data_IF_918817013482
#
_entry.id   IF_918817013482
#
_cell.length_a   1.000
_cell.length_b   1.000
_cell.length_c   1.000
_cell.angle_alpha   90.00
_cell.angle_beta   90.00
_cell.angle_gamma   90.00
#
_symmetry.space_group_name_H-M   'P 1'
#
loop_
_entity.id
_entity.type
_entity.pdbx_description
1 polymer ?
#
# COMPACT_ATOMS: atom_id res chain seq x y z
N UNK A 1 8.58 -11.48 -21.10
CA UNK A 1 9.33 -10.45 -21.42
C UNK A 1 8.62 -9.61 -20.58
N UNK A 2 9.02 -9.45 -19.07
CA UNK A 2 8.25 -8.72 -18.22
C UNK A 2 6.80 -8.66 -18.32
N UNK A 3 6.01 -9.46 -17.39
CA UNK A 3 4.51 -9.62 -17.64
C UNK A 3 3.67 -8.60 -16.69
N UNK A 4 5.05 -8.32 -16.25
CA UNK A 4 3.84 -7.06 -15.75
C UNK A 4 3.77 -5.42 -16.11
N UNK A 5 2.43 -5.36 -15.63
CA UNK A 5 1.69 -4.53 -15.84
C UNK A 5 1.96 -2.82 -15.86
N UNK A 6 3.35 -2.58 -14.85
CA UNK A 6 3.56 -0.82 -14.55
C UNK A 6 4.51 -0.56 -15.34
N UNK A 7 4.94 -1.21 -16.49
CA UNK A 7 5.69 -0.55 -17.68
C UNK A 7 4.55 -0.06 -18.80
N UNK A 8 3.86 -1.12 -18.86
CA UNK A 8 2.63 -0.21 -19.91
C UNK A 8 1.75 0.56 -19.97
N UNK A 9 1.18 0.24 -18.17
CA UNK A 9 0.32 1.48 -18.12
C UNK A 9 0.66 1.87 -16.60
N UNK A 10 2.01 2.58 -17.05
CA UNK A 10 2.78 3.39 -15.80
C UNK A 10 1.93 4.91 -15.78
N UNK A 11 1.63 5.64 -16.45
CA UNK A 11 0.52 6.99 -16.04
C UNK A 11 -0.49 6.37 -15.09
N UNK A 12 -1.19 5.13 -14.96
CA UNK A 12 -2.05 4.81 -14.66
C UNK A 12 -1.43 4.12 -13.01
N UNK A 13 -0.20 3.53 -13.28
CA UNK A 13 0.68 2.86 -11.86
C UNK A 13 0.72 4.40 -11.07
N UNK A 14 1.36 5.36 -11.59
CA UNK A 14 1.23 6.39 -10.60
C UNK A 14 0.00 7.38 -10.22
N UNK A 15 -1.04 7.05 -10.94
CA UNK A 15 -2.41 7.52 -10.10
C UNK A 15 -2.97 7.06 -9.48
N UNK A 16 -2.94 5.31 -9.54
CA UNK A 16 -2.85 4.53 -8.59
C UNK A 16 -2.66 5.02 -7.04
N UNK A 17 -1.17 4.97 -7.27
CA UNK A 17 0.13 5.26 -5.96
C UNK A 17 -0.66 6.26 -5.68
N UNK A 18 -1.02 7.92 -6.06
CA UNK A 18 -1.29 8.97 -5.70
C UNK A 18 -2.37 9.06 -4.85
N UNK A 19 -3.59 7.98 -5.57
CA UNK A 19 -4.96 7.69 -4.69
C UNK A 19 -5.09 6.96 -3.95
N UNK A 20 -3.56 6.10 -3.62
CA UNK A 20 -3.59 5.09 -2.27
C UNK A 20 -2.98 5.89 -1.00
N UNK A 21 -2.25 6.60 -1.75
CA UNK A 21 -1.64 7.71 -0.28
C UNK A 21 -2.68 8.47 0.07
N UNK A 22 -3.42 8.87 -1.04
CA UNK A 22 -4.80 10.18 -0.75
C UNK A 22 -6.04 9.27 0.15
N UNK A 23 -6.35 7.86 -0.03
CA UNK A 23 -7.13 7.02 0.32
C UNK A 23 -6.97 6.31 2.06
N UNK A 24 -5.73 6.73 2.41
CA UNK A 24 -4.92 6.47 3.56
C UNK A 24 -4.53 7.06 4.08
N UNK A 25 -5.09 9.07 4.00
CA UNK A 25 -4.49 10.36 4.77
C UNK A 25 -2.94 10.25 5.22
N UNK A 26 -2.45 9.72 4.02
CA UNK A 26 -0.96 9.77 4.64
C UNK A 26 0.01 11.03 3.87
N UNK A 27 0.93 11.70 4.42
CA UNK A 27 1.27 12.67 3.87
C UNK A 27 1.43 12.64 2.41
N UNK A 28 1.37 13.38 1.92
CA UNK A 28 0.81 14.78 1.73
C UNK A 28 -1.27 15.60 1.88
N UNK A 29 -1.53 14.46 2.31
CA UNK A 29 -2.75 14.40 1.97
C UNK A 29 -3.77 14.07 3.12
N UNK A 30 -2.77 14.74 4.50
CA UNK A 30 -2.97 14.34 6.14
C UNK A 30 -4.22 15.27 6.75
N UNK A 31 -4.51 15.84 6.01
CA UNK A 31 -5.60 17.07 6.45
C UNK A 31 -6.51 16.69 7.73
N UNK A 32 -6.99 15.87 7.79
CA UNK A 32 -8.09 15.64 8.94
C UNK A 32 -7.18 14.85 10.32
N UNK A 33 -6.10 14.38 10.07
CA UNK A 33 -5.55 14.11 11.45
C UNK A 33 -4.19 15.01 12.06
N UNK A 34 -3.93 15.92 10.74
CA UNK A 34 -2.17 16.30 10.88
C UNK A 34 -2.01 16.98 12.16
N UNK A 35 -0.80 16.19 12.55
CA UNK A 35 -0.51 16.50 14.13
C UNK A 35 0.10 18.08 14.59
N UNK A 36 0.52 18.80 13.21
CA UNK A 36 1.13 20.11 13.33
C UNK A 36 -0.05 21.09 13.38
N UNK A 37 -1.17 20.81 13.13
CA UNK A 37 -2.35 22.18 12.54
C UNK A 37 -3.37 21.49 13.68
N UNK A 38 -3.92 20.25 14.18
CA UNK A 38 -4.66 19.43 14.64
C UNK A 38 -4.45 19.12 16.02
N UNK A 39 -3.37 18.69 16.31
CA UNK A 39 -2.77 18.33 17.88
C UNK A 39 -3.39 16.79 17.68
N UNK A 40 -3.51 16.04 16.83
CA UNK A 40 -3.73 14.17 16.28
C UNK A 40 -5.60 14.56 16.04
N UNK A 41 -5.79 15.75 16.00
CA UNK A 41 -7.43 15.81 15.20
C UNK A 41 -8.59 15.22 16.12
N UNK A 42 -9.13 13.96 15.58
CA UNK A 42 -10.31 13.24 16.03
C UNK A 42 -9.83 12.33 17.28
N UNK A 43 -8.37 11.61 17.21
CA UNK A 43 -7.86 11.00 17.79
C UNK A 43 -7.48 11.15 19.45
N UNK A 44 -7.36 12.73 20.13
CA UNK A 44 -7.81 13.08 21.29
C UNK A 44 -8.66 12.90 22.13
N UNK A 45 -9.81 12.65 21.65
CA UNK A 45 -11.01 12.44 21.95
C UNK A 45 -11.17 11.07 22.33
N UNK A 46 -10.73 10.31 22.19
CA UNK A 46 -10.41 8.36 22.72
C UNK A 46 -9.75 8.01 23.77
N UNK A 47 -10.06 7.15 24.43
CA UNK A 47 -9.18 6.25 25.41
C UNK A 47 -8.44 5.71 24.37
N UNK A 48 -7.39 4.91 25.16
CA UNK A 48 -6.11 4.24 24.51
C UNK A 48 -6.68 3.03 23.53
N UNK A 49 -7.92 2.49 23.69
CA UNK A 49 -8.15 1.48 23.30
C UNK A 49 -8.79 1.72 22.12
N UNK A 50 -9.60 2.61 21.66
CA UNK A 50 -10.03 3.20 20.38
C UNK A 50 -8.86 3.81 20.14
N UNK A 51 -8.17 4.36 20.68
CA UNK A 51 -6.58 5.38 19.61
C UNK A 51 -6.03 3.54 19.32
N UNK A 52 -5.76 2.70 19.70
CA UNK A 52 -4.96 1.88 18.88
C UNK A 52 -5.35 0.99 17.99
N UNK A 53 -6.89 0.82 18.15
CA UNK A 53 -7.72 0.30 16.70
C UNK A 53 -8.11 1.34 15.54
N UNK A 54 -7.84 2.78 15.61
CA UNK A 54 -7.85 3.54 14.49
C UNK A 54 -6.16 3.38 13.89
N UNK A 55 -5.59 3.38 14.83
CA UNK A 55 -4.01 3.28 14.04
C UNK A 55 -4.08 2.05 13.54
N UNK A 56 -4.42 1.07 14.55
CA UNK A 56 -4.38 -0.53 13.62
C UNK A 56 -5.07 -0.55 12.37
N UNK A 57 -6.17 0.10 12.00
CA UNK A 57 -7.21 0.13 10.91
C UNK A 57 -6.64 0.91 9.70
N UNK A 58 -5.69 2.27 10.04
CA UNK A 58 -4.86 2.63 8.86
C UNK A 58 -3.85 1.72 8.62
N UNK A 59 -3.25 1.65 9.44
CA UNK A 59 -1.69 0.39 9.00
C UNK A 59 -2.81 -0.62 8.13
N UNK A 60 -3.63 -1.12 8.03
CA UNK A 60 -4.58 -2.17 7.68
C UNK A 60 -4.89 -1.93 6.22
N UNK A 61 -4.93 -0.70 6.27
CA UNK A 61 -6.13 -0.05 4.99
C UNK A 61 -4.75 0.31 4.31
N UNK A 62 -3.40 0.89 4.67
CA UNK A 62 -2.21 0.79 3.88
C UNK A 62 -0.95 -0.25 3.52
N UNK A 63 -1.32 -1.51 4.22
CA UNK A 63 -1.38 -2.59 4.25
C UNK A 63 -1.95 -3.34 2.53
N UNK A 64 -3.51 -3.46 2.80
CA UNK A 64 -3.99 -3.47 1.46
C UNK A 64 -4.16 -2.64 0.20
N UNK A 65 -3.65 -1.52 0.59
CA UNK A 65 -3.30 -0.03 -0.28
C UNK A 65 -2.04 -1.30 -1.66
N UNK A 66 -1.22 -1.46 -0.94
CA UNK A 66 0.15 -2.48 -1.25
C UNK A 66 -0.37 -3.59 -1.43
N UNK A 67 -1.12 -4.52 -0.98
CA UNK A 67 -1.65 -5.57 -1.69
C UNK A 67 -1.99 -5.50 -2.99
N UNK A 68 -3.18 -4.37 -3.18
CA UNK A 68 -3.54 -3.95 -4.39
C UNK A 68 -2.71 -3.94 -5.56
N UNK A 69 -1.78 -2.76 -5.02
CA UNK A 69 -0.76 -2.63 -6.00
C UNK A 69 0.03 -3.18 -6.52
N UNK A 70 0.70 -4.38 -6.02
CA UNK A 70 1.32 -5.31 -6.00
C UNK A 70 0.60 -6.40 -7.09
N UNK A 71 -0.67 -7.01 -7.19
CA UNK A 71 -1.96 -7.79 -7.50
C UNK A 71 -2.09 -7.03 -8.97
N UNK A 72 -2.01 -5.21 -9.11
CA UNK A 72 -2.56 -4.88 -10.41
C UNK A 72 -1.54 -4.51 -11.19
N UNK A 73 0.09 -4.37 -10.61
CA UNK A 73 1.03 -3.50 -11.63
C UNK A 73 2.11 -4.61 -11.52
N UNK A 74 2.48 -5.01 -10.25
CA UNK A 74 3.82 -5.83 -10.28
C UNK A 74 3.45 -7.34 -10.51
N UNK A 75 2.49 -7.97 -10.93
CA UNK A 75 1.63 -9.32 -11.67
C UNK A 75 2.20 -10.37 -10.30
N UNK A 76 1.39 -9.47 -8.85
CA UNK A 76 1.55 -10.44 -7.93
C UNK A 76 2.40 -11.15 -7.76
N UNK A 77 1.31 -12.73 -7.32
CA UNK A 77 2.31 -13.77 -7.47
C UNK A 77 3.22 -14.29 -8.53
N UNK A 78 3.64 -13.57 -9.40
CA UNK A 78 4.46 -14.19 -10.41
C UNK A 78 6.07 -13.93 -10.28
N UNK A 79 6.79 -14.34 -10.52
CA UNK A 79 8.26 -14.36 -10.54
C UNK A 79 8.33 -12.88 -11.63
N UNK A 80 9.30 -12.22 -11.04
CA UNK A 80 9.69 -10.49 -12.39
C UNK A 80 10.50 -11.12 -13.59
N UNK A 81 10.93 -13.07 -13.72
CA UNK A 81 11.61 -13.45 -14.84
C UNK A 81 11.20 -14.98 -14.75
N UNK A 82 10.85 -15.82 -16.29
CA UNK A 82 10.31 -17.30 -15.82
C UNK A 82 11.66 -18.07 -16.16
N UNK A 83 12.66 -18.02 -15.38
CA UNK A 83 14.20 -18.60 -15.60
C UNK A 83 14.11 -18.99 -14.14
N UNK A 84 14.34 -20.77 -14.10
CA UNK A 84 15.24 -21.03 -12.97
C UNK A 84 16.53 -20.36 -12.99
N UNK A 85 16.80 -20.04 -11.22
CA UNK A 85 16.18 -20.44 -10.13
C UNK A 85 15.15 -19.53 -9.51
N UNK A 86 14.30 -18.59 -9.94
CA UNK A 86 13.10 -17.86 -9.55
C UNK A 86 12.11 -18.86 -9.22
N UNK A 87 11.72 -19.29 -10.30
CA UNK A 87 10.69 -20.23 -10.31
C UNK A 87 10.54 -21.50 -9.35
N UNK A 88 11.47 -21.58 -8.00
CA UNK A 88 11.28 -22.21 -7.66
C UNK A 88 11.37 -21.96 -6.05
N UNK A 89 10.90 -20.60 -5.91
CA UNK A 89 10.38 -20.04 -4.90
C UNK A 89 9.07 -19.82 -4.73
N UNK A 90 8.32 -19.81 -3.70
CA UNK A 90 6.85 -19.70 -3.60
C UNK A 90 6.18 -18.19 -4.02
N UNK A 91 5.33 -18.36 -4.81
CA UNK A 91 4.77 -17.03 -5.06
C UNK A 91 4.25 -16.46 -3.83
N UNK A 92 4.05 -16.50 -2.80
CA UNK A 92 3.69 -16.07 -1.29
C UNK A 92 5.46 -15.13 -1.36
N UNK A 93 5.82 -15.32 -1.25
CA UNK A 93 7.52 -14.17 -1.12
C UNK A 93 7.83 -13.35 -2.00
N UNK A 94 7.60 -13.38 -3.56
CA UNK A 94 7.27 -12.54 -4.40
C UNK A 94 6.46 -11.87 -4.03
N UNK A 95 5.24 -11.91 -3.62
CA UNK A 95 3.89 -11.37 -3.21
C UNK A 95 4.34 -10.06 -2.27
N UNK A 96 4.88 -11.15 -0.74
CA UNK A 96 5.11 -9.86 0.55
C UNK A 96 6.95 -9.14 0.02
N UNK A 97 7.02 -9.49 -1.01
CA UNK A 97 8.58 -8.72 -1.40
C UNK A 97 8.45 -7.41 -2.34
N UNK A 98 7.45 -7.57 -3.19
CA UNK A 98 7.10 -6.53 -4.21
C UNK A 98 6.33 -5.54 -2.91
#
# INVERSE_FOLDING_TARGET
>A
FLDWHWLSLFPMFIVFFISALAETNRPPFDLVEAESELVAGHMVEYSSTPFLLFFLGEYVAVVLMCALATILFLGGWLPPFDFAPFTWVPGLIWFVLK
#
